data_IF_817601732301
#
_entry.id   IF_817601732301
#
_cell.length_a   1.000
_cell.length_b   1.000
_cell.length_c   1.000
_cell.angle_alpha   90.00
_cell.angle_beta   90.00
_cell.angle_gamma   90.00
#
_symmetry.space_group_name_H-M   'P 1'
#
loop_
_entity.id
_entity.type
_entity.pdbx_description
1 polymer ?
#
# COMPACT_ATOMS: atom_id res chain seq x y z
N UNK A 1 -12.23 -17.74 10.14
CA UNK A 1 -13.45 -16.48 9.97
C UNK A 1 -13.87 -16.41 8.01
N UNK A 2 -15.09 -16.57 7.59
CA UNK A 2 -15.61 -16.48 6.35
C UNK A 2 -15.07 -15.62 5.92
N UNK A 3 -14.87 -15.46 4.83
CA UNK A 3 -15.12 -14.45 3.91
C UNK A 3 -15.35 -13.53 4.23
N UNK A 4 -14.44 -12.00 3.69
CA UNK A 4 -15.39 -10.38 4.21
C UNK A 4 -16.95 -10.54 3.73
N UNK A 5 -17.63 -9.97 4.34
CA UNK A 5 -19.11 -9.94 4.15
C UNK A 5 -19.14 -8.70 2.55
N UNK A 6 -18.01 -7.98 2.69
CA UNK A 6 -18.31 -7.36 1.36
C UNK A 6 -17.21 -7.47 0.32
N UNK A 7 -17.64 -6.55 -0.69
CA UNK A 7 -16.66 -7.14 -1.84
C UNK A 7 -15.44 -6.18 -2.06
N UNK A 8 -15.76 -4.49 -1.94
CA UNK A 8 -14.94 -3.61 -1.61
C UNK A 8 -15.43 -2.77 -0.48
N UNK A 9 -14.04 -2.33 0.31
CA UNK A 9 -14.36 -1.53 1.82
C UNK A 9 -13.33 -0.87 1.56
N UNK A 10 -14.16 0.62 1.75
CA UNK A 10 -13.36 1.81 2.11
C UNK A 10 -13.46 2.46 3.36
N UNK A 11 -12.53 2.82 4.17
CA UNK A 11 -12.83 3.73 4.95
C UNK A 11 -12.91 5.24 4.88
N UNK A 12 -13.86 5.82 5.55
CA UNK A 12 -14.21 6.86 5.07
C UNK A 12 -14.71 8.52 5.78
N UNK A 13 -14.52 9.77 5.84
CA UNK A 13 -15.28 10.75 6.19
C UNK A 13 -17.03 11.17 5.52
N UNK A 14 -17.86 11.07 5.99
CA UNK A 14 -19.12 10.88 5.37
C UNK A 14 -19.26 13.04 5.49
N UNK A 15 -19.78 13.38 4.57
CA UNK A 15 -20.24 14.94 4.57
C UNK A 15 -21.18 15.10 4.79
N UNK A 16 -22.11 14.21 5.42
CA UNK A 16 -22.97 14.27 6.47
C UNK A 16 -23.29 14.79 7.22
N UNK A 17 -22.28 14.02 8.27
CA UNK A 17 -22.08 14.27 9.85
C UNK A 17 -20.17 14.15 10.53
N UNK A 18 -19.38 14.94 9.33
CA UNK A 18 -18.20 14.40 9.59
C UNK A 18 -17.47 13.31 10.11
N UNK A 19 -18.32 11.83 10.16
CA UNK A 19 -17.78 10.95 10.80
C UNK A 19 -16.80 10.09 9.83
N UNK A 20 -16.25 9.40 10.71
CA UNK A 20 -15.57 7.94 9.91
C UNK A 20 -16.19 7.30 10.15
N UNK A 21 -16.27 6.63 8.82
CA UNK A 21 -17.55 4.98 8.59
C UNK A 21 -16.67 4.31 7.76
N UNK A 22 -16.18 2.91 8.15
CA UNK A 22 -16.24 1.46 7.42
C UNK A 22 -17.30 1.45 6.35
N UNK A 23 -17.39 1.22 5.03
CA UNK A 23 -18.43 1.11 4.16
C UNK A 23 -17.97 0.57 3.22
N UNK A 24 -19.13 0.10 1.98
CA UNK A 24 -18.82 -0.63 0.56
C UNK A 24 -19.24 0.35 -0.40
N UNK A 25 -18.26 0.71 -1.35
CA UNK A 25 -18.10 1.94 -1.97
C UNK A 25 -19.77 1.75 -3.07
N UNK A 26 -20.20 2.07 -3.52
CA UNK A 26 -21.55 1.95 -4.47
C UNK A 26 -20.98 2.15 -5.97
N UNK A 27 -19.71 3.07 -6.14
CA UNK A 27 -19.47 3.07 -7.99
C UNK A 27 -18.67 1.63 -8.31
N UNK A 28 -18.67 1.40 -9.10
CA UNK A 28 -17.73 0.22 -10.02
C UNK A 28 -16.37 0.88 -11.01
N UNK A 29 -15.59 0.30 -11.08
CA UNK A 29 -14.57 0.68 -11.34
C UNK A 29 -13.22 0.86 -10.99
N UNK A 30 -12.59 1.70 -11.16
CA UNK A 30 -10.82 2.56 -10.64
C UNK A 30 -11.84 3.38 -9.65
N UNK A 31 -12.05 3.46 -8.27
CA UNK A 31 -12.25 3.85 -7.27
C UNK A 31 -11.40 5.50 -7.30
N UNK A 32 -10.59 4.99 -7.10
CA UNK A 32 -9.22 6.09 -6.41
C UNK A 32 -8.90 7.11 -8.00
N UNK A 33 -9.04 6.43 -8.83
CA UNK A 33 -9.07 7.66 -10.19
C UNK A 33 -10.45 8.61 -10.20
N UNK A 34 -11.68 7.60 -9.68
CA UNK A 34 -12.55 8.83 -9.54
C UNK A 34 -12.58 9.72 -8.54
N UNK A 35 -11.93 9.02 -6.78
CA UNK A 35 -12.03 10.27 -5.94
C UNK A 35 -10.76 11.59 -6.34
N UNK A 36 -9.65 10.96 -7.14
CA UNK A 36 -8.63 12.10 -7.38
C UNK A 36 -8.78 13.03 -8.93
N UNK A 37 -10.10 12.30 -9.62
CA UNK A 37 -11.05 13.77 -10.10
C UNK A 37 -11.93 14.39 -9.88
N UNK A 38 -12.66 14.09 -8.26
CA UNK A 38 -13.52 14.78 -7.49
C UNK A 38 -15.21 14.29 -7.86
N UNK A 39 -14.90 12.89 -8.85
CA UNK A 39 -16.39 12.53 -8.86
C UNK A 39 -16.75 12.20 -7.10
N UNK A 40 -18.53 12.16 -7.75
CA UNK A 40 -18.85 11.99 -6.33
C UNK A 40 -18.98 10.71 -6.15
N UNK A 41 -18.58 10.43 -5.11
CA UNK A 41 -18.58 8.66 -4.35
C UNK A 41 -19.89 8.84 -3.10
N UNK A 42 -20.06 7.80 -3.09
CA UNK A 42 -21.13 7.33 -1.79
C UNK A 42 -20.85 6.03 -1.49
N UNK A 43 -20.87 5.10 -0.28
CA UNK A 43 -20.79 4.30 0.25
C UNK A 43 -21.61 3.83 1.24
N UNK A 44 -21.88 2.33 1.13
CA UNK A 44 -23.03 2.30 2.25
C UNK A 44 -22.09 1.69 3.66
N UNK A 45 -23.00 1.99 4.78
CA UNK A 45 -21.76 1.92 6.09
C UNK A 45 -22.05 0.37 6.51
N UNK A 46 -21.34 -0.33 7.00
CA UNK A 46 -21.10 -1.73 7.52
C UNK A 46 -22.47 -1.71 8.56
N UNK A 47 -22.83 -2.56 8.83
CA UNK A 47 -23.99 -2.64 10.05
C UNK A 47 -23.20 -2.29 11.34
N UNK A 48 -22.12 -2.91 11.68
CA UNK A 48 -21.17 -2.58 13.11
C UNK A 48 -20.10 -2.07 12.61
N UNK A 49 -19.24 -1.51 12.65
CA UNK A 49 -17.98 0.04 13.05
C UNK A 49 -16.74 -0.05 13.77
N UNK A 50 -17.02 -1.29 14.59
CA UNK A 50 -16.35 -1.87 15.48
C UNK A 50 -14.69 -2.58 14.66
N UNK A 51 -15.36 -3.69 13.81
CA UNK A 51 -14.44 -3.93 13.07
C UNK A 51 -14.70 -3.85 11.62
N UNK A 52 -13.51 -4.32 10.47
CA UNK A 52 -14.19 -4.40 9.01
C UNK A 52 -14.00 -6.25 9.09
N UNK A 53 -13.94 -6.84 9.73
CA UNK A 53 -13.43 -8.09 9.45
C UNK A 53 -14.65 -8.95 9.78
N UNK A 54 -15.64 -8.72 10.48
CA UNK A 54 -16.48 -9.61 11.45
C UNK A 54 -18.39 -8.85 11.20
N UNK A 55 -18.00 -7.72 10.39
CA UNK A 55 -19.49 -6.89 10.19
C UNK A 55 -19.80 -7.23 8.33
N UNK A 56 -20.95 -6.68 8.60
CA UNK A 56 -21.66 -7.30 6.91
C UNK A 56 -22.01 -5.72 6.98
N UNK A 57 -22.03 -5.73 5.27
CA UNK A 57 -23.04 -4.14 4.63
C UNK A 57 -24.21 -4.10 5.45
N UNK A 58 -24.48 -2.61 5.77
CA UNK A 58 -25.83 -2.78 6.14
C UNK A 58 -26.91 -2.80 5.48
N UNK A 59 -28.36 -3.85 6.10
CA UNK A 59 -29.01 -3.86 5.58
C UNK A 59 -30.44 -2.45 5.06
N UNK A 60 -29.39 -2.01 5.52
CA UNK A 60 -30.15 -0.10 5.43
C UNK A 60 -29.31 -0.03 3.85
N UNK A 61 -30.46 0.66 2.95
CA UNK A 61 -30.31 1.28 1.38
C UNK A 61 -29.71 2.70 1.91
N UNK A 62 -29.62 3.24 2.84
CA UNK A 62 -28.79 4.54 3.35
C UNK A 62 -27.34 4.08 2.58
N UNK A 63 -26.77 4.49 1.63
CA UNK A 63 -25.40 5.48 1.27
C UNK A 63 -25.35 6.78 1.89
N UNK A 64 -23.95 7.21 2.21
CA UNK A 64 -23.02 8.05 2.46
C UNK A 64 -21.86 8.78 1.89
N UNK A 65 -22.28 10.05 1.43
CA UNK A 65 -21.40 10.84 0.70
C UNK A 65 -20.07 10.95 1.47
N UNK A 66 -19.13 10.19 0.23
CA UNK A 66 -17.68 9.96 0.64
C UNK A 66 -17.02 11.88 0.78
N UNK A 67 -16.76 12.64 1.85
CA UNK A 67 -15.83 13.49 2.18
C UNK A 67 -14.58 13.70 1.68
N UNK A 68 -14.30 12.38 1.91
CA UNK A 68 -12.67 12.04 2.46
C UNK A 68 -12.26 10.50 2.59
N UNK A 69 -11.60 9.93 1.27
CA UNK A 69 -11.23 8.59 1.28
C UNK A 69 -10.15 8.60 2.78
N UNK A 70 -9.79 7.43 3.59
CA UNK A 70 -8.95 7.37 4.63
C UNK A 70 -8.14 5.93 4.05
N UNK A 71 -7.27 5.59 5.00
CA UNK A 71 -6.12 4.74 4.60
C UNK A 71 -7.45 3.47 5.25
N UNK A 72 -7.81 2.13 4.12
CA UNK A 72 -8.54 1.02 4.23
C UNK A 72 -8.92 0.72 5.57
N UNK A 73 -7.87 0.34 6.30
CA UNK A 73 -7.72 0.23 7.86
C UNK A 73 -6.76 1.60 8.62
N UNK A 74 -7.78 1.19 10.26
CA UNK A 74 -7.31 2.67 10.93
C UNK A 74 -6.12 1.68 11.37
N UNK A 75 -5.34 2.82 11.86
CA UNK A 75 -3.85 2.23 12.42
C UNK A 75 -4.17 1.40 13.56
N UNK A 76 -5.34 1.31 14.48
CA UNK A 76 -5.11 0.15 15.77
C UNK A 76 -5.74 -1.10 15.09
N UNK A 77 -5.85 -1.00 13.74
CA UNK A 77 -6.44 -2.43 12.93
C UNK A 77 -5.21 -2.86 12.16
N UNK A 78 -4.06 -2.24 12.24
CA UNK A 78 -2.86 -2.86 11.59
C UNK A 78 -1.99 -2.88 12.46
N UNK A 79 -1.39 -4.31 12.96
CA UNK A 79 -1.34 -4.87 14.26
C UNK A 79 0.36 -4.18 13.99
N UNK A 80 0.93 -5.11 12.52
CA UNK A 80 1.90 -4.93 11.79
C UNK A 80 2.02 -4.42 10.43
N UNK A 81 3.37 -4.02 10.21
CA UNK A 81 3.23 -3.77 8.24
C UNK A 81 5.11 -4.38 8.06
N UNK A 82 4.88 -5.39 7.13
CA UNK A 82 6.23 -6.51 7.15
C UNK A 82 6.29 -6.27 5.22
N UNK A 83 7.24 -5.23 4.87
CA UNK A 83 7.59 -5.62 3.66
C UNK A 83 8.48 -6.65 3.02
N UNK A 84 8.51 -7.18 2.13
CA UNK A 84 9.48 -8.05 1.14
C UNK A 84 10.27 -7.42 0.23
N UNK A 85 11.70 -7.68 0.74
CA UNK A 85 12.59 -7.24 -0.32
C UNK A 85 12.60 -7.73 -1.40
N UNK A 86 13.61 -7.10 -2.21
CA UNK A 86 14.17 -7.94 -3.76
C UNK A 86 13.59 -9.31 -3.97
N UNK A 87 11.97 -8.90 -4.14
CA UNK A 87 10.73 -9.73 -5.05
C UNK A 87 10.62 -9.49 -6.44
N UNK A 88 11.18 -8.60 -7.02
CA UNK A 88 11.42 -8.61 -8.33
C UNK A 88 12.85 -8.24 -9.43
N UNK A 89 13.10 -8.67 -10.13
CA UNK A 89 14.09 -8.74 -10.49
C UNK A 89 14.66 -7.61 -11.73
N UNK A 90 16.40 -7.26 -11.12
CA UNK A 90 16.61 -5.79 -11.82
C UNK A 90 16.61 -6.18 -12.89
N UNK A 91 16.79 -7.11 -13.95
CA UNK A 91 17.17 -7.98 -15.41
C UNK A 91 15.76 -8.41 -15.67
N UNK A 92 14.67 -7.88 -15.97
CA UNK A 92 13.43 -8.71 -16.54
C UNK A 92 13.54 -9.84 -17.31
N UNK A 93 14.43 -10.30 -17.96
CA UNK A 93 15.46 -11.09 -19.01
C UNK A 93 15.74 -12.39 -18.41
N UNK A 94 16.44 -11.86 -17.07
CA UNK A 94 16.80 -12.89 -15.95
C UNK A 94 16.30 -13.37 -14.54
N UNK A 95 16.01 -14.58 -14.30
CA UNK A 95 15.25 -15.15 -13.32
C UNK A 95 16.24 -14.60 -11.95
N UNK A 96 15.54 -13.98 -11.18
CA UNK A 96 15.98 -13.28 -9.35
C UNK A 96 15.98 -14.74 -9.55
N UNK A 97 17.52 -15.32 -8.21
CA UNK A 97 17.33 -16.50 -7.92
C UNK A 97 16.29 -15.81 -6.09
N UNK A 98 15.69 -17.39 -5.86
CA UNK A 98 14.73 -17.29 -4.62
C UNK A 98 15.92 -17.51 -3.59
N UNK A 99 15.84 -16.30 -2.58
CA UNK A 99 16.84 -16.39 -1.27
C UNK A 99 16.61 -17.55 -0.44
N UNK A 100 17.10 -17.75 -0.12
CA UNK A 100 17.38 -18.96 1.58
C UNK A 100 16.42 -18.25 2.79
N UNK A 101 16.83 -17.33 3.20
CA UNK A 101 16.54 -16.32 3.77
C UNK A 101 15.53 -14.98 2.89
N UNK A 102 14.02 -14.95 3.33
CA UNK A 102 13.64 -13.79 2.69
C UNK A 102 14.08 -12.64 3.55
N UNK A 103 14.12 -11.35 2.48
CA UNK A 103 14.72 -10.45 3.27
C UNK A 103 13.38 -9.37 3.47
N UNK A 104 13.10 -9.37 4.97
CA UNK A 104 12.20 -8.55 5.59
C UNK A 104 12.69 -7.26 6.21
N UNK A 105 11.49 -6.23 5.60
CA UNK A 105 11.69 -4.86 6.94
C UNK A 105 10.30 -4.63 7.47
N UNK A 106 10.42 -3.68 8.46
CA UNK A 106 9.32 -3.66 9.51
C UNK A 106 8.63 -2.03 8.52
N UNK A 107 7.68 -1.78 8.56
CA UNK A 107 7.12 -0.34 8.43
C UNK A 107 6.79 0.30 10.00
N UNK A 108 6.53 1.55 10.30
CA UNK A 108 6.18 1.67 11.65
C UNK A 108 4.50 2.11 11.08
N UNK A 109 3.97 1.77 11.89
CA UNK A 109 2.38 1.70 11.76
C UNK A 109 1.88 2.92 11.47
N UNK A 110 2.60 4.16 11.98
CA UNK A 110 2.11 5.59 11.47
C UNK A 110 2.90 5.96 10.53
N UNK A 111 3.29 5.33 9.70
CA UNK A 111 3.53 5.50 8.47
C UNK A 111 2.66 5.44 7.34
N UNK A 112 1.19 4.85 7.68
CA UNK A 112 0.18 4.88 6.80
C UNK A 112 -0.22 6.44 6.38
N UNK A 113 -0.91 6.42 5.49
CA UNK A 113 -1.35 7.46 4.12
C UNK A 113 -2.56 7.22 3.80
N UNK A 114 -3.82 8.13 3.30
CA UNK A 114 -4.70 7.29 2.98
C UNK A 114 -5.08 8.06 0.96
N UNK A 115 -5.57 7.43 0.09
CA UNK A 115 -5.66 8.05 -0.73
C UNK A 115 -5.83 9.77 -0.42
N UNK A 116 -5.08 10.79 -1.79
CA UNK A 116 -4.91 12.20 -1.77
C UNK A 116 -4.70 12.44 -0.84
N UNK A 117 -3.77 12.32 0.43
CA UNK A 117 -3.21 12.56 1.72
C UNK A 117 -1.93 12.81 0.63
N UNK A 118 -0.82 13.97 1.30
CA UNK A 118 0.60 13.93 0.61
C UNK A 118 1.72 13.54 1.26
N UNK A 119 2.62 12.48 0.46
CA UNK A 119 3.49 11.98 1.01
C UNK A 119 4.49 12.80 1.27
N UNK A 120 5.25 13.20 2.51
CA UNK A 120 5.77 14.37 3.50
C UNK A 120 7.09 13.78 3.10
N UNK A 121 8.11 14.83 2.10
CA UNK A 121 9.19 14.46 2.22
C UNK A 121 9.92 15.39 3.37
N UNK A 122 10.57 14.30 4.62
CA UNK A 122 11.03 15.16 5.59
C UNK A 122 12.29 15.21 5.32
N UNK A 123 12.97 16.56 6.10
CA UNK A 123 14.29 16.93 6.07
C UNK A 123 15.33 15.91 6.52
N UNK A 124 14.76 14.86 6.99
CA UNK A 124 15.90 13.96 7.18
C UNK A 124 16.32 12.88 6.11
N UNK A 125 15.43 13.05 4.55
CA UNK A 125 15.50 12.20 4.06
C UNK A 125 16.58 12.63 3.27
N UNK A 126 16.89 11.95 3.01
CA UNK A 126 19.05 12.18 2.54
C UNK A 126 18.56 12.80 0.70
N UNK A 127 19.04 13.82 0.48
CA UNK A 127 19.19 14.19 -0.52
C UNK A 127 18.74 13.79 -2.03
N UNK A 128 17.47 13.84 -2.30
CA UNK A 128 16.30 13.68 -3.44
C UNK A 128 16.48 12.22 -4.00
N UNK A 129 16.78 11.61 -2.93
CA UNK A 129 16.88 9.56 -2.96
C UNK A 129 15.39 9.19 -3.08
N UNK A 130 14.33 9.96 -3.13
CA UNK A 130 12.55 9.39 -2.38
C UNK A 130 12.29 8.75 -3.07
N UNK A 131 11.64 7.33 -3.43
CA UNK A 131 11.33 6.79 -3.92
C UNK A 131 10.24 6.06 -4.15
N UNK A 132 9.34 5.75 -5.06
CA UNK A 132 7.97 5.47 -5.13
C UNK A 132 8.11 4.15 -5.26
N UNK A 133 7.19 2.92 -4.99
CA UNK A 133 7.47 1.30 -5.11
C UNK A 133 6.09 0.97 -4.88
N UNK A 134 4.95 0.79 -6.21
CA UNK A 134 4.15 0.54 -5.94
C UNK A 134 4.15 -0.94 -5.94
N UNK A 135 3.34 -1.95 -4.89
CA UNK A 135 2.74 -3.22 -4.35
C UNK A 135 1.29 -3.52 -4.53
N UNK A 136 1.65 -4.60 -4.61
CA UNK A 136 0.03 -5.48 -4.05
C UNK A 136 0.66 -5.57 -2.52
N UNK A 137 -0.40 -5.43 -1.65
CA UNK A 137 -0.63 -5.22 -0.55
C UNK A 137 -1.73 -6.45 -0.24
N UNK A 138 -1.09 -7.43 0.95
CA UNK A 138 -1.84 -8.72 1.45
C UNK A 138 -2.18 -8.14 2.87
N UNK A 139 -3.34 -8.42 2.96
CA UNK A 139 -4.17 -8.07 4.34
C UNK A 139 -4.43 -9.61 4.87
N UNK A 140 -4.08 -9.50 6.21
CA UNK A 140 -4.32 -11.42 7.25
C UNK A 140 -5.97 -10.54 7.55
N UNK A 141 -6.87 -11.67 7.11
CA UNK A 141 -8.23 -11.55 7.99
C UNK A 141 -8.29 -12.28 9.29
N UNK A 142 -7.18 -12.94 9.79
CA UNK A 142 -7.45 -14.12 10.87
C UNK A 142 -5.88 -13.62 11.18
N UNK A 143 -5.48 -14.34 12.15
CA UNK A 143 -4.24 -14.80 13.06
C UNK A 143 -4.09 -15.58 12.17
N UNK A 144 -2.44 -15.60 11.70
CA UNK A 144 -1.78 -16.98 11.35
C UNK A 144 -0.64 -16.93 11.87
N UNK A 145 0.04 -18.10 12.99
CA UNK A 145 1.25 -18.94 12.76
C UNK A 145 0.99 -20.38 12.39
N UNK A 146 2.31 -20.45 12.44
CA UNK A 146 3.12 -21.91 11.68
C UNK A 146 2.54 -22.48 10.45
N UNK A 147 1.81 -21.39 9.55
CA UNK A 147 0.47 -21.82 8.73
C UNK A 147 1.13 -22.70 7.29
N UNK A 148 0.77 -23.63 7.24
CA UNK A 148 1.37 -24.58 5.95
C UNK A 148 0.88 -23.61 4.67
N UNK A 149 2.22 -23.61 3.64
CA UNK A 149 1.66 -22.89 2.29
C UNK A 149 0.34 -23.01 1.46
N UNK A 150 -0.41 -24.35 1.75
CA UNK A 150 -1.57 -24.88 1.27
C UNK A 150 -3.01 -24.31 1.90
N UNK A 151 -2.59 -24.22 2.74
CA UNK A 151 -3.48 -23.14 3.98
C UNK A 151 -3.35 -21.52 3.90
N UNK A 152 -2.63 -21.16 3.30
CA UNK A 152 -2.17 -19.32 3.32
C UNK A 152 -2.91 -18.64 2.83
N UNK A 153 -3.55 -18.83 1.54
CA UNK A 153 -4.31 -18.49 1.10
C UNK A 153 -5.85 -18.36 1.94
N UNK A 154 -6.33 -18.91 2.80
CA UNK A 154 -7.37 -19.26 3.54
C UNK A 154 -7.14 -17.94 4.80
N UNK A 155 -5.66 -16.93 4.84
CA UNK A 155 -5.51 -16.15 5.49
C UNK A 155 -5.98 -14.89 5.46
N UNK A 156 -5.90 -14.67 3.75
CA UNK A 156 -6.27 -13.42 3.30
C UNK A 156 -7.05 -13.22 3.14
N UNK A 157 -7.74 -11.78 4.16
CA UNK A 157 -8.90 -11.30 4.11
C UNK A 157 -9.18 -10.11 3.24
N UNK A 158 -8.11 -9.77 2.43
CA UNK A 158 -8.25 -8.99 0.91
C UNK A 158 -6.86 -8.47 0.73
N UNK A 159 -6.81 -7.10 -0.40
CA UNK A 159 -5.87 -6.60 -1.32
C UNK A 159 -6.21 -5.49 -1.39
N UNK A 160 -4.75 -4.27 -1.33
CA UNK A 160 -5.20 -3.26 -1.77
C UNK A 160 -3.73 -2.89 -2.63
N UNK A 161 -3.69 -1.51 -2.78
CA UNK A 161 -3.00 -0.96 -3.61
C UNK A 161 -2.25 -0.03 -2.39
N UNK A 162 -0.44 -0.57 -1.87
CA UNK A 162 1.02 0.32 -1.17
C UNK A 162 1.52 0.84 -2.01
N UNK A 163 2.22 2.01 -1.85
CA UNK A 163 3.25 2.84 -2.30
C UNK A 163 4.05 2.59 -1.01
N UNK A 164 4.91 1.26 -1.25
CA UNK A 164 6.58 1.32 -0.22
C UNK A 164 7.40 2.49 -0.20
N UNK A 165 6.95 3.88 -0.11
CA UNK A 165 7.51 5.14 -0.35
C UNK A 165 9.04 4.71 0.43
N UNK A 166 10.24 4.99 -0.11
CA UNK A 166 11.94 4.88 0.50
C UNK A 166 12.61 6.33 0.01
N UNK A 167 13.36 6.20 1.48
CA UNK A 167 14.76 6.86 1.22
C UNK A 167 15.77 6.00 0.37
N UNK A 168 16.35 5.81 -0.64
CA UNK A 168 17.34 4.94 -1.08
C UNK A 168 18.42 5.28 -0.70
N UNK A 169 19.19 6.49 -0.21
CA UNK A 169 19.91 7.15 0.68
C UNK A 169 20.06 6.40 1.58
N UNK A 170 18.88 6.01 2.74
CA UNK A 170 19.46 5.80 4.24
C UNK A 170 19.43 4.32 4.25
N UNK A 171 18.56 3.52 2.98
CA UNK A 171 18.56 1.92 2.79
C UNK A 171 19.93 1.75 2.45
N UNK A 172 20.80 2.45 1.78
CA UNK A 172 21.96 2.25 1.25
C UNK A 172 22.99 1.93 2.73
N UNK A 173 22.66 3.11 3.18
CA UNK A 173 23.68 2.96 4.32
C UNK A 173 23.75 2.53 5.53
N UNK A 174 22.28 1.33 5.43
CA UNK A 174 22.06 1.02 6.74
C UNK A 174 21.94 -0.45 6.17
N UNK A 175 22.20 -1.10 7.45
CA UNK A 175 21.63 -2.71 7.56
C UNK A 175 20.54 -2.95 7.42
N UNK A 176 19.29 -1.83 8.35
CA UNK A 176 17.71 -2.00 8.28
C UNK A 176 17.06 -1.13 7.61
N UNK A 177 16.07 -1.24 7.14
CA UNK A 177 15.35 -0.34 5.98
C UNK A 177 14.75 0.34 7.00
N UNK A 178 14.05 0.15 7.73
CA UNK A 178 12.97 0.52 8.52
C UNK A 178 12.48 2.04 8.46
N UNK A 179 14.33 2.11 8.93
CA UNK A 179 14.49 4.23 9.35
C UNK A 179 14.38 4.26 7.88
N UNK A 180 14.59 4.09 6.68
CA UNK A 180 14.77 4.32 5.65
C UNK A 180 13.09 4.08 4.98
N UNK A 181 12.15 3.55 5.84
CA UNK A 181 10.69 3.62 4.82
C UNK A 181 9.50 3.61 5.42
N UNK A 182 9.94 4.57 7.06
CA UNK A 182 9.10 4.46 7.97
C UNK A 182 8.33 5.64 8.33
N UNK A 183 8.58 7.27 7.57
CA UNK A 183 8.90 8.48 8.36
C UNK A 183 7.42 8.40 8.20
N UNK A 184 6.22 9.06 8.57
CA UNK A 184 4.73 9.78 8.72
C UNK A 184 4.61 10.02 6.98
N UNK A 185 3.31 9.23 6.73
CA UNK A 185 2.90 9.21 5.26
C UNK A 185 3.55 8.47 4.27
N UNK A 186 4.92 7.73 4.53
CA UNK A 186 5.67 6.45 4.25
C UNK A 186 5.02 5.31 3.52
N UNK A 187 3.73 5.23 4.44
CA UNK A 187 3.01 3.56 3.80
C UNK A 187 1.36 4.30 3.01
N UNK A 188 1.43 5.04 2.01
CA UNK A 188 0.03 5.37 1.30
C UNK A 188 -0.75 3.87 1.35
N UNK A 189 -1.86 3.76 1.21
CA UNK A 189 -2.51 2.36 1.14
C UNK A 189 -4.04 2.95 0.70
N UNK A 190 -4.54 2.26 -0.34
CA UNK A 190 -5.70 2.62 -0.77
C UNK A 190 -6.11 1.97 -2.74
N UNK A 191 -6.60 2.48 -3.03
CA UNK A 191 -8.21 3.54 -2.67
C UNK A 191 -9.15 2.57 -1.79
N UNK A 192 -9.31 1.30 -1.87
CA UNK A 192 -9.80 0.42 -1.44
C UNK A 192 -9.35 -0.78 -0.95
N UNK A 193 -9.94 -1.65 -0.22
CA UNK A 193 -9.32 -3.39 0.42
C UNK A 193 -10.54 -3.64 -0.37
N UNK A 194 -10.13 -4.87 -1.37
CA UNK A 194 -10.76 -5.86 -2.11
C UNK A 194 -10.17 -7.04 -1.62
N UNK A 195 -12.01 -7.70 -1.34
CA UNK A 195 -11.95 -9.23 -1.05
C UNK A 195 -11.41 -9.99 -1.88
N UNK A 196 -10.92 -11.28 -1.79
CA UNK A 196 -10.75 -12.42 -2.08
C UNK A 196 -11.82 -12.91 -3.72
N UNK A 197 -12.81 -13.03 -3.06
CA UNK A 197 -14.34 -13.28 -3.64
C UNK A 197 -14.24 -12.08 -5.02
N UNK A 198 -14.17 -10.93 -4.91
CA UNK A 198 -14.19 -9.86 -5.35
C UNK A 198 -12.75 -9.13 -6.56
N UNK A 199 -11.29 -10.11 -6.25
CA UNK A 199 -10.89 -9.59 -6.90
C UNK A 199 -10.82 -10.30 -8.29
N UNK A 200 -11.68 -11.40 -8.45
CA UNK A 200 -12.09 -12.58 -9.08
C UNK A 200 -10.97 -12.95 -10.04
N UNK A 201 -9.72 -12.68 -9.97
CA UNK A 201 -8.18 -12.85 -10.59
C UNK A 201 -7.28 -13.65 -10.11
N UNK A 202 -6.52 -14.76 -10.05
CA UNK A 202 -5.27 -14.86 -9.86
C UNK A 202 -4.63 -13.74 -8.94
N UNK A 203 -4.15 -13.36 -7.61
CA UNK A 203 -3.22 -12.73 -7.63
C UNK A 203 -1.61 -12.44 -7.45
N UNK A 204 -1.41 -13.49 -8.42
CA UNK A 204 0.10 -13.49 -9.04
C UNK A 204 -0.30 -13.49 -10.27
N UNK A 205 -0.93 -13.09 -11.05
CA UNK A 205 -1.45 -12.83 -12.37
C UNK A 205 -2.01 -10.99 -12.92
N UNK A 206 -2.01 -10.28 -12.02
CA UNK A 206 -2.25 -8.89 -11.75
C UNK A 206 -1.00 -8.00 -12.20
N UNK A 207 -1.25 -6.95 -13.41
CA UNK A 207 -0.79 -5.55 -13.58
C UNK A 207 -0.66 -4.81 -12.88
N UNK A 208 0.32 -4.47 -12.89
CA UNK A 208 1.33 -3.13 -11.33
C UNK A 208 1.81 -1.97 -12.53
N UNK A 209 1.49 -1.35 -12.33
CA UNK A 209 2.18 0.18 -12.77
C UNK A 209 2.36 1.47 -11.25
N UNK A 210 3.18 2.30 -11.82
CA UNK A 210 3.01 3.58 -11.45
C UNK A 210 3.18 4.28 -12.67
N UNK A 211 2.76 5.92 -12.29
CA UNK A 211 2.76 6.67 -13.16
C UNK A 211 3.02 7.91 -12.35
N UNK A 212 4.46 8.85 -12.53
CA UNK A 212 4.65 10.10 -11.98
C UNK A 212 4.42 11.45 -12.99
N UNK A 213 3.28 12.11 -12.77
CA UNK A 213 3.01 13.33 -13.55
C UNK A 213 2.23 12.69 -14.32
N UNK A 214 1.84 12.07 -14.85
CA UNK A 214 1.03 11.30 -16.34
C UNK A 214 2.00 10.24 -16.86
N UNK A 215 3.33 10.25 -16.79
CA UNK A 215 4.59 9.46 -17.57
C UNK A 215 4.26 7.89 -16.89
N UNK A 216 4.90 6.95 -17.62
CA UNK A 216 4.87 5.66 -16.80
C UNK A 216 6.14 5.55 -15.90
N UNK A 217 6.32 5.08 -14.68
CA UNK A 217 7.60 4.86 -14.12
C UNK A 217 7.63 3.43 -13.67
N UNK A 218 6.60 2.81 -13.16
CA UNK A 218 6.99 1.41 -13.17
C UNK A 218 6.08 0.66 -13.65
N UNK A 219 6.45 -0.71 -14.31
CA UNK A 219 5.56 -0.93 -14.76
C UNK A 219 5.73 -2.70 -14.32
N UNK A 220 5.09 -3.70 -14.39
CA UNK A 220 5.41 -5.36 -14.04
C UNK A 220 3.77 -6.12 -14.31
N UNK A 221 4.02 -7.37 -13.55
CA UNK A 221 3.23 -8.14 -13.31
C UNK A 221 3.45 -8.93 -11.42
N UNK A 222 2.26 -9.30 -11.39
CA UNK A 222 2.69 -10.29 -9.98
C UNK A 222 2.68 -11.50 -10.17
N UNK A 223 3.65 -11.75 -11.25
CA UNK A 223 3.61 -13.00 -11.74
C UNK A 223 4.93 -12.94 -11.53
N UNK A 224 5.70 -12.25 -11.19
CA UNK A 224 7.18 -11.75 -11.43
C UNK A 224 7.98 -12.00 -9.78
N UNK A 225 6.66 -12.26 -8.83
CA UNK A 225 7.29 -12.26 -7.00
C UNK A 225 7.99 -13.32 -7.27
N UNK A 226 9.16 -13.63 -6.99
CA UNK A 226 10.15 -14.32 -6.43
C UNK A 226 9.57 -15.49 -5.21
N UNK A 227 9.20 -14.97 -4.60
CA UNK A 227 8.28 -15.83 -3.30
C UNK A 227 7.26 -15.28 -3.72
N UNK A 228 5.95 -16.45 -3.64
CA UNK A 228 4.58 -16.33 -3.68
C UNK A 228 3.73 -16.13 -2.70
N UNK A 229 2.90 -15.66 -2.36
CA UNK A 229 1.90 -15.10 -1.55
C UNK A 229 1.59 -16.34 -0.37
N UNK A 230 1.05 -17.78 -1.07
CA UNK A 230 1.25 -18.59 -0.03
C UNK A 230 2.67 -18.89 0.88
N UNK A 231 4.09 -18.80 0.12
CA UNK A 231 4.89 -19.29 0.59
C UNK A 231 5.42 -17.78 1.85
N UNK A 232 4.90 -16.59 0.92
CA UNK A 232 5.43 -15.35 2.22
C UNK A 232 4.21 -15.44 3.70
N UNK A 233 3.04 -16.08 3.37
CA UNK A 233 2.41 -16.34 4.83
C UNK A 233 2.81 -17.57 5.80
N UNK A 234 3.48 -18.60 5.00
CA UNK A 234 4.00 -19.66 5.50
C UNK A 234 5.29 -19.46 6.28
N UNK A 235 5.99 -18.58 5.45
CA UNK A 235 7.26 -18.10 5.88
C UNK A 235 7.35 -16.95 7.11
N UNK A 236 6.70 -16.16 6.93
CA UNK A 236 6.28 -15.15 7.96
C UNK A 236 5.40 -15.23 9.12
N UNK A 237 4.85 -16.31 9.16
CA UNK A 237 4.28 -16.87 10.73
C UNK A 237 4.90 -17.81 11.22
N UNK A 238 6.29 -18.74 10.43
CA UNK A 238 6.70 -19.22 11.15
C UNK A 238 7.62 -18.73 12.53
N UNK A 239 7.20 -19.02 13.42
CA UNK A 239 7.37 -19.32 15.01
C UNK A 239 7.39 -17.69 15.67
N UNK A 240 6.55 -17.22 14.74
CA UNK A 240 5.79 -15.79 15.06
C UNK A 240 4.18 -15.70 14.96
N UNK A 241 3.19 -15.32 15.09
CA UNK A 241 1.70 -14.92 15.00
C UNK A 241 1.82 -13.69 14.63
N UNK A 242 1.41 -13.70 13.00
CA UNK A 242 0.94 -12.95 12.00
C UNK A 242 -0.42 -12.46 12.77
N UNK A 243 -0.79 -10.95 13.13
CA UNK A 243 -2.78 -11.01 13.94
C UNK A 243 -2.97 -10.32 12.35
N UNK A 244 -4.51 -10.60 12.62
CA UNK A 244 -5.39 -10.34 12.11
C UNK A 244 -5.25 -8.42 11.43
N UNK A 245 -5.56 -8.46 10.38
CA UNK A 245 -5.20 -6.74 10.10
C UNK A 245 -4.22 -6.47 9.72
N UNK A 246 -2.88 -7.60 9.90
CA UNK A 246 -1.34 -7.10 9.19
C UNK A 246 -1.43 -7.38 7.86
N UNK A 247 -0.38 -6.31 7.12
CA UNK A 247 -0.32 -6.15 6.40
C UNK A 247 1.10 -6.72 5.57
N UNK A 248 1.19 -7.51 4.46
CA UNK A 248 2.08 -8.28 3.65
C UNK A 248 2.48 -7.21 2.72
N UNK A 249 3.75 -6.85 2.27
CA UNK A 249 3.64 -5.56 1.26
C UNK A 249 4.87 -6.61 0.27
N UNK A 250 4.19 -7.00 -0.77
CA UNK A 250 4.80 -8.19 -1.01
C UNK A 250 5.72 -7.69 -2.17
N UNK A 251 6.02 -6.74 -2.69
CA UNK A 251 7.44 -6.23 -3.04
C UNK A 251 7.38 -5.45 -4.27
N UNK A 252 8.17 -4.70 -4.98
CA UNK A 252 8.08 -3.94 -6.06
C UNK A 252 8.44 -4.09 -7.31
N UNK A 253 7.97 -4.29 -8.56
CA UNK A 253 8.99 -3.92 -9.52
C UNK A 253 10.13 -2.64 -10.00
N UNK A 254 10.56 -2.89 -10.62
CA UNK A 254 11.78 -2.31 -10.45
C UNK A 254 11.30 -0.66 -11.55
N UNK A 255 12.03 0.43 -10.97
CA UNK A 255 11.30 1.60 -11.51
C UNK A 255 12.11 1.43 -13.12
N UNK A 256 11.15 2.31 -14.37
CA UNK A 256 12.43 2.77 -15.42
C UNK A 256 13.25 3.88 -15.14
N UNK A 257 14.32 3.10 -15.65
CA UNK A 257 15.51 4.06 -16.30
C UNK A 257 16.09 3.91 -14.50
N UNK A 258 15.40 3.22 -13.43
CA UNK A 258 16.72 2.39 -12.41
C UNK A 258 17.58 1.77 -12.58
N UNK A 259 19.14 1.74 -12.78
CA UNK A 259 19.88 0.98 -13.49
C UNK A 259 20.35 0.36 -11.60
N UNK A 260 21.00 -0.42 -11.82
CA UNK A 260 21.94 -1.46 -11.09
C UNK A 260 22.89 -0.43 -10.08
N UNK A 261 23.24 -1.15 -9.05
CA UNK A 261 24.30 -0.24 -7.87
C UNK A 261 25.73 -0.51 -9.10
N UNK A 262 25.84 0.52 -9.59
CA UNK A 262 27.55 0.61 -10.58
C UNK A 262 27.63 1.52 -11.58
N UNK A 263 26.19 1.89 -12.59
CA UNK A 263 25.87 2.01 -13.21
C UNK A 263 25.92 3.98 -13.40
N UNK A 264 27.08 4.74 -14.17
CA UNK A 264 27.57 5.87 -13.96
C UNK A 264 26.48 7.19 -14.70
N UNK A 265 25.28 6.59 -15.05
CA UNK A 265 24.16 7.88 -15.37
C UNK A 265 23.28 8.16 -13.99
N UNK A 266 22.96 9.21 -13.30
CA UNK A 266 22.11 10.10 -12.48
C UNK A 266 21.04 10.45 -13.11
N UNK A 267 20.18 9.50 -13.51
CA UNK A 267 18.69 9.65 -14.13
C UNK A 267 17.62 8.84 -13.06
N UNK A 268 17.85 8.96 -11.94
CA UNK A 268 16.76 8.03 -11.15
C UNK A 268 15.95 8.81 -11.12
N UNK A 269 14.42 8.58 -11.35
CA UNK A 269 13.17 8.98 -11.45
C UNK A 269 13.17 9.08 -9.64
N UNK A 270 13.53 9.60 -8.62
CA UNK A 270 12.99 10.36 -7.74
C UNK A 270 11.68 11.04 -7.58
N UNK A 271 11.35 10.95 -6.52
CA UNK A 271 10.24 11.91 -6.17
C UNK A 271 10.78 13.10 -5.98
N UNK A 272 9.97 14.41 -6.30
CA UNK A 272 9.89 15.87 -5.29
C UNK A 272 9.09 16.44 -5.19
N UNK A 273 8.78 17.71 -4.43
CA UNK A 273 7.90 18.38 -4.15
C UNK A 273 6.93 18.63 -5.49
N UNK A 274 5.54 18.91 -5.07
CA UNK A 274 4.53 18.84 -6.52
C UNK A 274 4.33 17.87 -7.18
N UNK A 275 5.31 16.52 -7.10
CA UNK A 275 4.72 15.11 -8.04
C UNK A 275 3.43 14.62 -7.64
N UNK A 276 2.95 14.08 -9.09
CA UNK A 276 1.74 13.39 -8.62
C UNK A 276 1.78 12.03 -8.88
N UNK A 277 2.23 11.29 -8.09
CA UNK A 277 2.26 9.56 -7.97
C UNK A 277 1.11 8.67 -7.84
N UNK A 278 0.65 7.85 -8.94
CA UNK A 278 -0.34 7.37 -9.16
C UNK A 278 -0.13 5.80 -9.12
N UNK A 279 -0.12 4.69 -8.42
CA UNK A 279 0.64 3.45 -7.94
C UNK A 279 -1.30 2.72 -8.04
N UNK A 280 -1.25 1.57 -9.42
CA UNK A 280 -2.24 1.30 -10.10
C UNK A 280 -1.83 -0.31 -9.58
N UNK A 281 -2.73 -1.31 -9.20
CA UNK A 281 -2.74 -2.63 -9.42
C UNK A 281 -4.50 -3.11 -9.73
N UNK A 282 -4.15 -3.92 -10.84
CA UNK A 282 -5.32 -4.51 -11.66
C UNK A 282 -6.13 -5.31 -10.54
N UNK A 283 -7.39 -4.94 -10.50
CA UNK A 283 -8.73 -5.74 -10.10
C UNK A 283 -8.62 -4.73 -8.72
N UNK A 284 -7.51 -4.00 -7.84
CA UNK A 284 -8.17 -3.13 -6.68
C UNK A 284 -8.20 -1.58 -7.30
N UNK A 285 -7.28 -0.76 -7.98
CA UNK A 285 -7.77 0.40 -8.66
C UNK A 285 -6.11 0.79 -8.81
N UNK A 286 -6.27 2.17 -8.55
CA UNK A 286 -5.44 3.63 -8.59
C UNK A 286 -5.27 4.33 -6.87
N UNK A 287 -4.29 4.33 -6.91
CA UNK A 287 -3.92 4.92 -5.14
C UNK A 287 -3.07 5.98 -5.78
N UNK A 288 -3.65 7.42 -5.50
CA UNK A 288 -2.75 8.73 -5.88
C UNK A 288 -2.66 9.87 -4.93
N UNK A 289 -1.41 10.13 -4.69
CA UNK A 289 -1.05 11.11 -3.49
C UNK A 289 -0.09 12.02 -4.72
N UNK A 290 -0.38 13.04 -4.16
CA UNK A 290 0.89 14.17 -4.30
C UNK A 290 1.99 14.40 -3.48
N UNK A 291 3.24 14.68 -3.42
CA UNK A 291 4.42 15.06 -3.21
C UNK A 291 4.42 16.06 -2.33
N UNK A 292 5.17 16.67 -1.15
CA UNK A 292 5.47 17.54 -0.47
C UNK A 292 6.58 17.54 0.40
N UNK A 293 7.58 18.96 -0.46
CA UNK A 293 8.20 19.02 0.85
C UNK A 293 8.50 19.29 2.16
N UNK A 294 9.16 18.94 3.42
CA UNK A 294 8.29 19.45 4.71
C UNK A 294 8.95 21.07 4.78
N UNK A 295 10.18 21.37 4.13
CA UNK A 295 10.64 22.78 4.21
C UNK A 295 10.01 23.81 3.39
N UNK A 296 9.26 23.43 2.46
CA UNK A 296 8.51 24.54 1.67
C UNK A 296 7.04 25.06 1.99
N UNK A 297 6.75 24.69 3.40
CA UNK A 297 5.36 24.61 4.27
C UNK A 297 5.32 25.61 5.65
N UNK A 298 7.16 26.02 5.68
CA UNK A 298 7.59 26.85 6.99
C UNK A 298 8.31 28.06 6.37
N UNK A 299 7.88 29.19 5.98
CA UNK A 299 8.59 30.68 6.58
C UNK A 299 9.23 30.07 7.72
N UNK A 300 10.72 30.50 7.37
CA UNK A 300 11.79 30.40 8.63
C UNK A 300 10.93 31.44 9.44
N UNK A 301 10.58 30.54 10.70
CA UNK A 301 11.01 31.02 11.34
C UNK A 301 11.62 30.87 12.30
N UNK A 302 12.67 31.77 12.36
CA UNK A 302 13.80 31.94 13.22
C UNK A 302 13.43 31.76 14.81
N UNK A 303 13.63 30.70 15.83
CA UNK A 303 13.89 31.05 16.96
C UNK A 303 15.27 31.73 17.03
N UNK A 304 14.50 32.84 17.50
CA UNK A 304 15.38 33.48 18.74
C UNK A 304 15.70 32.98 20.19
N UNK A 305 16.86 32.58 20.14
CA UNK A 305 17.21 32.11 21.45
C UNK A 305 17.61 32.91 22.36
#
# INVERSE_FOLDING_TARGET
MAAPAWSRLVRFVAKEDAKTYYGEPDQQGDLGLLYAQGERITARPLADQSSPWTSSPSSSSRSLTVQRLLPPLAPHHVPSIRGMGLQYSADPTKPQPKPDVAVVFFKATNSLAGPGDAIVLPKLADGEKNDYEVELCVVLGKDAKDVKEDDAMSYVGGYCVVNDVSSRGLCAKGVQWGMGKSYDTWCPLGPCLVSPEALGADPHKLTITTHVNGKLAQKGTTADLVIKIPELIARLSHGTTLPAGSLILTGSPIALGRKAPGDVVDQSPFMRDGDDVRCFVEGCGTLVNSVRDEAVGRGRIKAKL
#
